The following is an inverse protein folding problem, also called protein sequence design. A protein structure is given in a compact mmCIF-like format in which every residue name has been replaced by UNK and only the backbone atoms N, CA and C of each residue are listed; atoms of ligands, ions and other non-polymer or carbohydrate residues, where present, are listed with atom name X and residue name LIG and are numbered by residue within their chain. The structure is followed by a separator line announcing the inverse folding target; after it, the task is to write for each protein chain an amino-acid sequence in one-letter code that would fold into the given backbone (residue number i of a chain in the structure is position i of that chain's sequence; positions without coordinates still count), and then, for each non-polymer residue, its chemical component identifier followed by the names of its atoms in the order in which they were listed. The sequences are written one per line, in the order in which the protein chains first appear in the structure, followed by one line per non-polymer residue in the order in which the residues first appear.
data_IF_850297706836
#
_entry.id   IF_850297706836
#
_cell.length_a   1.000
_cell.length_b   1.000
_cell.length_c   1.000
_cell.angle_alpha   90.00
_cell.angle_beta   90.00
_cell.angle_gamma   90.00
#
_symmetry.space_group_name_H-M   'P 1'
#
loop_
_entity.id
_entity.type
_entity.pdbx_description
1 polymer ?
#
# COMPACT_ATOMS: atom_id res chain seq x y z
N UNK A 1 -24.21 7.75 -2.69
CA UNK A 1 -23.59 7.07 -2.13
C UNK A 1 -24.49 6.25 -1.00
N UNK A 2 -24.49 5.29 -1.79
CA UNK A 2 -25.66 4.08 -0.33
C UNK A 2 -25.12 4.57 0.88
N UNK A 3 -25.73 4.95 1.44
CA UNK A 3 -26.16 5.13 2.98
C UNK A 3 -26.00 3.70 3.59
N UNK A 4 -24.82 2.81 4.79
CA UNK A 4 -24.91 1.58 4.97
C UNK A 4 -24.64 1.80 6.48
N UNK A 5 -25.86 1.17 6.89
CA UNK A 5 -26.35 0.88 8.41
C UNK A 5 -25.22 -0.34 8.96
N UNK A 6 -24.77 -0.17 10.22
CA UNK A 6 -23.68 -0.96 10.51
C UNK A 6 -24.96 -2.06 11.54
N UNK A 7 -25.37 -3.13 10.95
CA UNK A 7 -26.57 -3.23 12.01
C UNK A 7 -25.51 -4.35 12.98
N UNK A 8 -26.40 -5.21 13.91
CA UNK A 8 -25.51 -6.50 15.27
C UNK A 8 -25.38 -7.34 14.14
N UNK A 9 -24.06 -7.95 15.20
CA UNK A 9 -23.34 -9.31 14.31
C UNK A 9 -24.64 -10.23 14.09
N UNK A 10 -24.10 -11.05 13.12
CA UNK A 10 -24.61 -11.98 12.16
C UNK A 10 -23.90 -13.02 12.26
N UNK A 11 -24.49 -14.54 12.37
CA UNK A 11 -23.51 -16.01 12.20
C UNK A 11 -23.65 -16.12 11.00
N UNK A 12 -22.83 -16.23 10.36
CA UNK A 12 -22.51 -16.24 9.09
C UNK A 12 -22.57 -17.74 8.28
N UNK A 13 -22.47 -18.36 8.89
CA UNK A 13 -22.60 -20.13 8.93
C UNK A 13 -24.39 -20.56 9.02
N UNK A 14 -25.12 -19.27 9.71
CA UNK A 14 -26.50 -19.58 9.81
C UNK A 14 -27.03 -18.79 8.41
N UNK A 15 -26.60 -17.74 8.57
CA UNK A 15 -27.58 -16.38 8.02
C UNK A 15 -26.47 -16.47 6.33
N UNK A 16 -27.47 -16.86 4.91
CA UNK A 16 -26.93 -16.33 3.42
C UNK A 16 -26.44 -15.36 3.16
N UNK A 17 -25.15 -14.92 3.54
CA UNK A 17 -24.42 -13.64 3.16
C UNK A 17 -23.42 -14.49 2.11
N UNK A 18 -23.32 -13.41 1.22
CA UNK A 18 -22.51 -13.33 -0.08
C UNK A 18 -21.85 -12.37 -0.59
N UNK A 19 -20.72 -12.39 -1.07
CA UNK A 19 -19.51 -11.33 -1.54
C UNK A 19 -19.77 -10.78 -2.96
N UNK A 20 -19.52 -9.55 -3.09
CA UNK A 20 -19.83 -9.63 -5.03
C UNK A 20 -19.48 -10.13 -6.04
N UNK A 21 -18.91 -11.23 -5.52
CA UNK A 21 -19.06 -12.06 -6.80
C UNK A 21 -20.31 -13.70 -6.37
N UNK A 22 -20.84 -13.19 -5.71
CA UNK A 22 -22.25 -13.91 -5.60
C UNK A 22 -21.81 -15.11 -4.64
N UNK A 23 -20.23 -15.22 -4.13
CA UNK A 23 -19.82 -16.40 -3.24
C UNK A 23 -20.33 -16.43 -1.79
N UNK A 24 -20.37 -17.53 -1.37
CA UNK A 24 -21.02 -17.67 0.04
C UNK A 24 -19.73 -17.50 1.23
N UNK A 25 -19.76 -16.33 1.86
CA UNK A 25 -19.14 -16.06 3.27
C UNK A 25 -19.35 -16.88 4.57
N UNK A 26 -19.06 -18.14 5.11
CA UNK A 26 -18.86 -18.30 6.03
C UNK A 26 -17.80 -17.90 7.56
N UNK A 27 -18.09 -18.19 8.53
CA UNK A 27 -17.52 -17.48 9.84
C UNK A 27 -15.67 -17.94 9.43
N UNK A 28 -15.71 -19.81 8.61
CA UNK A 28 -14.32 -20.20 8.39
C UNK A 28 -13.81 -19.28 7.57
N UNK A 29 -14.57 -19.06 6.26
CA UNK A 29 -14.09 -17.99 5.17
C UNK A 29 -13.85 -16.81 5.45
N UNK A 30 -14.15 -15.79 6.33
CA UNK A 30 -14.59 -14.33 6.83
C UNK A 30 -13.11 -14.70 7.50
N UNK A 31 -13.10 -15.65 8.57
CA UNK A 31 -11.37 -15.72 9.55
C UNK A 31 -10.00 -15.98 7.77
N UNK A 32 -10.30 -16.58 6.92
CA UNK A 32 -9.57 -16.97 5.92
C UNK A 32 -9.07 -15.13 5.41
N UNK A 33 -9.91 -15.11 4.85
CA UNK A 33 -9.46 -13.43 4.50
C UNK A 33 -9.37 -12.32 5.41
N UNK A 34 -9.78 -12.30 6.59
CA UNK A 34 -9.40 -11.59 7.29
C UNK A 34 -7.98 -12.07 7.85
N UNK A 35 -7.01 -13.37 7.69
CA UNK A 35 -5.61 -13.52 7.68
C UNK A 35 -5.00 -13.34 6.51
N UNK A 36 -5.76 -12.93 5.42
CA UNK A 36 -5.03 -12.84 4.03
C UNK A 36 -4.94 -11.60 3.89
N UNK A 37 -5.91 -10.86 4.57
CA UNK A 37 -5.57 -8.91 4.83
C UNK A 37 -4.72 -8.62 5.61
N UNK A 38 -4.18 -9.25 6.71
CA UNK A 38 -3.50 -9.11 8.18
C UNK A 38 -2.07 -8.92 7.24
N UNK A 39 -1.97 -10.48 6.51
CA UNK A 39 -0.58 -10.46 5.79
C UNK A 39 -0.60 -9.81 4.67
N UNK A 40 -1.36 -8.86 4.25
CA UNK A 40 -1.03 -7.88 2.57
C UNK A 40 -1.08 -6.64 3.98
N UNK A 41 -1.49 -6.07 5.21
CA UNK A 41 -1.39 -5.34 5.87
C UNK A 41 0.09 -5.06 6.61
N UNK A 42 0.61 -5.86 6.66
CA UNK A 42 2.05 -6.27 7.51
C UNK A 42 3.01 -5.48 6.23
N UNK A 43 2.51 -5.35 5.35
CA UNK A 43 3.46 -4.79 4.22
C UNK A 43 3.66 -3.25 4.19
N UNK A 44 2.97 -2.31 5.31
CA UNK A 44 3.39 -1.18 5.19
C UNK A 44 4.44 -0.68 4.75
N UNK A 45 5.02 0.54 4.08
CA UNK A 45 6.35 0.57 3.33
C UNK A 45 7.44 0.67 4.20
N UNK A 46 7.93 -0.22 4.34
CA UNK A 46 9.09 -0.14 5.57
C UNK A 46 10.08 0.92 6.09
N UNK A 47 10.34 1.09 6.98
CA UNK A 47 10.80 2.50 7.33
C UNK A 47 12.45 2.12 6.77
N UNK A 48 13.06 3.05 6.34
CA UNK A 48 14.49 3.26 5.68
C UNK A 48 15.37 3.44 6.89
N UNK A 49 15.02 3.94 8.10
CA UNK A 49 15.70 4.11 9.32
C UNK A 49 16.14 2.93 10.31
N UNK A 50 15.88 1.48 9.73
CA UNK A 50 15.16 0.60 10.61
C UNK A 50 14.23 0.65 11.47
N UNK A 51 13.67 -0.52 12.14
CA UNK A 51 12.66 -0.53 13.02
C UNK A 51 11.40 0.41 12.67
N UNK A 52 10.76 0.93 13.82
CA UNK A 52 9.42 1.81 13.79
C UNK A 52 9.86 3.09 14.05
N UNK A 53 10.84 3.62 13.48
CA UNK A 53 11.50 4.68 13.42
C UNK A 53 10.88 5.65 12.60
N UNK A 54 10.41 6.65 12.07
CA UNK A 54 10.59 6.92 10.72
C UNK A 54 11.43 7.70 9.69
N UNK A 55 11.65 7.34 8.82
CA UNK A 55 12.78 7.85 7.91
C UNK A 55 12.79 9.14 7.62
N UNK A 56 14.06 9.73 7.86
CA UNK A 56 14.28 11.24 7.45
C UNK A 56 13.59 11.83 5.76
N UNK A 57 13.01 12.41 5.97
CA UNK A 57 12.86 13.39 4.41
C UNK A 57 12.91 14.69 3.93
N UNK A 58 13.63 14.26 2.58
CA UNK A 58 13.82 15.15 2.16
C UNK A 58 13.02 15.73 1.06
N UNK A 59 12.76 17.09 0.75
CA UNK A 59 11.56 17.36 -0.17
C UNK A 59 12.60 18.72 -0.91
N UNK A 60 12.36 18.65 -2.58
CA UNK A 60 12.84 19.55 -3.29
C UNK A 60 11.51 19.92 -4.22
N UNK A 61 11.49 21.27 -4.70
CA UNK A 61 10.71 22.00 -5.83
C UNK A 61 11.78 21.76 -6.79
N UNK A 62 10.74 21.32 -7.91
CA UNK A 62 11.26 20.90 -9.07
C UNK A 62 10.54 21.45 -10.09
N UNK A 63 11.36 21.79 -11.37
CA UNK A 63 10.29 22.44 -13.02
C UNK A 63 9.45 21.19 -13.05
N UNK A 64 8.17 21.20 -13.15
CA UNK A 64 6.96 20.37 -13.76
C UNK A 64 7.81 19.27 -14.66
N UNK A 65 8.34 19.83 -15.70
CA UNK A 65 8.82 19.19 -17.05
C UNK A 65 9.94 18.25 -16.28
N UNK A 66 10.51 18.61 -15.65
CA UNK A 66 11.92 17.61 -14.46
C UNK A 66 10.76 16.67 -13.68
N UNK A 67 9.96 17.05 -12.88
CA UNK A 67 8.49 15.68 -12.26
C UNK A 67 8.34 15.14 -13.38
N UNK A 68 7.57 15.44 -14.41
CA UNK A 68 6.90 14.25 -15.15
C UNK A 68 8.46 13.29 -15.97
N UNK A 69 9.23 13.67 -16.32
CA UNK A 69 10.25 12.70 -16.20
C UNK A 69 10.98 12.03 -15.66
N UNK A 70 10.75 12.56 -14.20
CA UNK A 70 11.30 11.36 -13.69
C UNK A 70 10.03 10.34 -13.12
N UNK A 71 8.78 10.59 -13.47
CA UNK A 71 7.70 9.94 -13.26
C UNK A 71 7.32 8.21 -14.21
N UNK A 72 7.69 9.25 -15.45
CA UNK A 72 8.05 8.47 -16.81
C UNK A 72 9.11 7.08 -16.25
N UNK A 73 10.38 7.92 -16.11
CA UNK A 73 11.53 6.65 -15.75
C UNK A 73 10.83 5.63 -14.60
N UNK A 74 10.67 6.55 -13.69
CA UNK A 74 10.44 5.55 -12.49
C UNK A 74 9.31 4.35 -12.28
N UNK A 75 8.23 4.87 -14.09
CA UNK A 75 6.89 3.68 -14.05
C UNK A 75 7.91 2.77 -14.97
N UNK A 76 8.70 3.12 -15.55
CA UNK A 76 9.55 2.38 -16.91
C UNK A 76 10.31 1.21 -15.94
N UNK A 77 10.76 1.54 -14.75
CA UNK A 77 11.57 1.09 -14.25
C UNK A 77 10.94 0.32 -12.76
N UNK A 78 9.75 0.24 -12.45
CA UNK A 78 8.72 -0.24 -11.84
C UNK A 78 9.12 0.07 -10.36
N UNK A 79 9.53 1.24 -10.44
CA UNK A 79 9.82 2.19 -9.22
C UNK A 79 8.97 3.02 -8.81
N UNK A 80 9.15 4.04 -7.43
CA UNK A 80 8.61 5.23 -7.07
C UNK A 80 9.52 6.56 -7.55
N UNK A 81 9.00 7.78 -7.50
CA UNK A 81 9.94 8.90 -8.12
C UNK A 81 10.64 8.88 -6.60
N UNK A 82 10.21 8.86 -5.28
CA UNK A 82 11.14 8.72 -4.47
C UNK A 82 12.27 7.60 -4.27
N UNK A 83 12.22 6.62 -4.33
CA UNK A 83 13.23 5.58 -4.82
C UNK A 83 14.05 5.94 -5.96
N UNK A 84 13.57 6.15 -6.86
CA UNK A 84 14.29 6.97 -8.41
C UNK A 84 15.39 7.79 -7.28
N UNK A 85 14.84 9.06 -6.53
CA UNK A 85 15.21 10.24 -5.82
C UNK A 85 16.50 9.58 -4.67
N UNK A 86 15.93 8.52 -4.36
CA UNK A 86 16.90 8.25 -3.31
C UNK A 86 18.37 7.39 -3.66
N UNK A 87 18.06 7.16 -4.88
CA UNK A 87 19.23 6.16 -5.49
C UNK A 87 20.06 7.40 -6.53
N UNK A 88 19.26 7.90 -6.64
CA UNK A 88 20.41 9.18 -7.31
C UNK A 88 20.80 10.07 -6.38
N UNK A 89 20.66 10.14 -5.32
CA UNK A 89 21.19 10.74 -3.60
C UNK A 89 22.62 9.77 -3.90
N UNK A 90 22.16 8.81 -3.96
CA UNK A 90 22.80 7.79 -3.17
C UNK A 90 24.10 7.44 -4.01
N UNK A 91 24.13 7.40 -5.49
CA UNK A 91 25.26 7.50 -6.60
C UNK A 91 25.88 8.62 -6.55
N UNK A 92 25.40 10.08 -6.34
CA UNK A 92 26.24 11.26 -6.61
C UNK A 92 26.61 10.80 -5.45
N UNK A 93 26.49 10.58 -3.53
CA UNK A 93 26.96 10.74 -2.87
C UNK A 93 27.95 9.53 -2.91
N UNK A 94 28.35 8.79 -3.63
CA UNK A 94 29.24 7.41 -3.68
C UNK A 94 30.24 8.02 -4.49
N UNK A 95 30.18 8.54 -5.32
CA UNK A 95 31.07 10.03 -6.35
C UNK A 95 31.53 10.72 -6.24
N UNK A 96 32.04 11.47 -4.35
CA UNK A 96 32.33 11.96 -4.07
C UNK A 96 33.57 11.59 -2.88
#
# INVERSE_FOLDING_TARGET
MPRYEIGPDIDLDAEDVRDSAGERITEARAEEIAEQALRKVHAGRPSLSGGRTHSPQVSFRVPKQLHARAAEVAEREGKSVSQLGREALEEYLSSR
#
